data_IF_624946770313
#
_entry.id   IF_624946770313
#
_cell.length_a   1.000
_cell.length_b   1.000
_cell.length_c   1.000
_cell.angle_alpha   90.00
_cell.angle_beta   90.00
_cell.angle_gamma   90.00
#
_symmetry.space_group_name_H-M   'P 1'
#
loop_
_entity.id
_entity.type
_entity.pdbx_description
1 polymer ?
#
# COMPACT_ATOMS: atom_id res chain seq x y z
N UNK A 1 7.02 -23.37 2.78
CA UNK A 1 6.94 -23.33 3.54
C UNK A 1 7.61 -24.16 4.40
N UNK A 2 7.42 -25.74 3.97
CA UNK A 2 7.89 -26.91 4.79
C UNK A 2 9.08 -27.22 4.83
N UNK A 3 9.75 -26.72 3.86
CA UNK A 3 11.37 -27.19 3.56
C UNK A 3 11.61 -28.56 3.93
N UNK A 4 10.77 -29.83 3.42
CA UNK A 4 10.63 -30.68 2.81
C UNK A 4 9.58 -31.46 2.36
N UNK A 5 9.99 -32.10 1.23
CA UNK A 5 9.21 -32.74 0.19
C UNK A 5 8.29 -33.46 0.61
N UNK A 6 8.84 -34.63 1.73
CA UNK A 6 7.69 -35.56 2.36
C UNK A 6 6.93 -34.61 3.34
N UNK A 7 6.52 -33.71 3.86
CA UNK A 7 6.08 -33.00 4.74
C UNK A 7 4.61 -32.44 3.39
N UNK A 8 5.57 -31.35 2.39
CA UNK A 8 4.92 -30.58 1.75
C UNK A 8 3.98 -32.18 0.93
N UNK A 9 4.70 -32.92 0.42
CA UNK A 9 3.83 -34.52 -0.09
C UNK A 9 2.38 -34.88 0.68
N UNK A 10 2.35 -34.75 2.00
CA UNK A 10 1.64 -35.41 3.13
C UNK A 10 0.10 -33.92 3.16
N UNK A 11 0.45 -32.87 2.90
CA UNK A 11 -0.53 -31.54 2.82
C UNK A 11 -0.90 -31.37 1.62
N UNK A 12 -0.15 -32.18 0.71
CA UNK A 12 -0.78 -32.01 -1.04
C UNK A 12 -1.40 -33.32 -0.84
N UNK A 13 -1.67 -34.41 -0.21
CA UNK A 13 -2.19 -35.47 -0.29
C UNK A 13 -1.95 -36.36 -1.32
N UNK A 14 -0.09 -36.16 -1.64
CA UNK A 14 0.08 -37.11 -2.39
C UNK A 14 1.31 -37.30 -2.28
N UNK A 15 1.48 -38.82 -2.99
CA UNK A 15 3.16 -39.42 -1.96
C UNK A 15 4.33 -38.98 -2.72
N UNK A 16 5.42 -38.43 -1.94
CA UNK A 16 6.42 -37.89 -2.37
C UNK A 16 7.40 -38.22 -3.47
N UNK A 17 7.59 -39.93 -3.98
CA UNK A 17 8.07 -39.28 -5.08
C UNK A 17 6.93 -38.97 -6.70
N UNK A 18 5.84 -39.04 -6.20
CA UNK A 18 4.96 -38.21 -6.99
C UNK A 18 5.20 -36.41 -7.08
N UNK A 19 5.09 -35.58 -5.64
CA UNK A 19 5.53 -34.30 -5.72
C UNK A 19 7.03 -34.57 -6.18
N UNK A 20 7.68 -35.07 -5.98
CA UNK A 20 9.47 -35.01 -6.41
C UNK A 20 9.22 -35.39 -8.25
N UNK A 21 8.86 -35.53 -8.63
CA UNK A 21 8.40 -36.34 -10.05
C UNK A 21 8.21 -34.82 -11.20
N UNK A 22 7.02 -34.48 -10.31
CA UNK A 22 6.24 -33.15 -10.55
C UNK A 22 7.22 -31.77 -10.64
N UNK A 23 8.09 -31.79 -9.28
CA UNK A 23 8.59 -30.90 -9.62
C UNK A 23 10.10 -31.03 -10.35
N UNK A 24 10.65 -32.07 -10.79
CA UNK A 24 11.31 -32.18 -11.46
C UNK A 24 10.82 -32.14 -13.40
N UNK A 25 9.92 -32.44 -13.27
CA UNK A 25 9.46 -32.19 -15.01
C UNK A 25 8.55 -30.48 -14.53
N UNK A 26 8.75 -30.06 -13.62
CA UNK A 26 8.09 -28.16 -13.75
C UNK A 26 9.65 -27.89 -14.40
N UNK A 27 10.88 -28.35 -13.09
CA UNK A 27 12.39 -27.64 -13.95
C UNK A 27 12.75 -28.25 -15.29
N UNK A 28 12.26 -29.44 -15.72
CA UNK A 28 12.95 -29.15 -16.82
C UNK A 28 11.54 -28.59 -18.08
N UNK A 29 10.97 -28.48 -17.95
CA UNK A 29 9.70 -27.58 -18.77
C UNK A 29 10.59 -26.07 -18.95
N UNK A 30 10.74 -25.55 -17.62
CA UNK A 30 10.89 -24.01 -17.58
C UNK A 30 12.81 -24.22 -17.83
N UNK A 31 13.32 -25.33 -17.86
CA UNK A 31 15.06 -25.38 -17.90
C UNK A 31 16.08 -24.76 -17.00
N UNK A 32 15.63 -24.77 -15.95
CA UNK A 32 16.02 -24.21 -14.79
C UNK A 32 16.12 -25.15 -13.45
N UNK A 33 16.69 -25.13 -12.15
CA UNK A 33 16.59 -25.77 -10.99
C UNK A 33 16.11 -25.07 -10.70
N UNK A 34 15.09 -25.39 -9.59
CA UNK A 34 14.21 -24.61 -8.25
C UNK A 34 14.71 -25.06 -7.09
N UNK A 35 15.39 -26.04 -6.93
CA UNK A 35 15.45 -26.24 -5.63
C UNK A 35 16.88 -27.10 -5.82
N UNK A 36 18.05 -26.46 -4.54
CA UNK A 36 19.10 -27.05 -4.38
C UNK A 36 19.47 -28.21 -2.97
N UNK A 37 19.20 -29.12 -3.13
CA UNK A 37 19.90 -30.17 -1.78
C UNK A 37 21.22 -29.67 -0.72
N UNK A 38 20.49 -29.55 0.32
CA UNK A 38 21.76 -29.23 1.26
C UNK A 38 21.66 -30.26 2.08
N UNK A 39 22.22 -31.20 2.72
CA UNK A 39 22.35 -32.41 3.38
C UNK A 39 20.87 -32.54 4.61
N UNK A 40 20.20 -31.96 4.90
CA UNK A 40 19.00 -31.85 5.28
C UNK A 40 18.06 -31.08 5.25
N UNK A 41 18.14 -30.03 4.17
CA UNK A 41 17.08 -29.21 3.88
C UNK A 41 16.94 -28.70 2.42
N UNK A 42 15.68 -28.32 1.51
CA UNK A 42 15.52 -28.26 0.81
C UNK A 42 15.87 -26.91 0.33
N UNK A 43 16.71 -26.01 0.06
CA UNK A 43 16.62 -24.86 -0.34
C UNK A 43 16.15 -23.79 -1.75
N UNK A 44 15.78 -22.86 -1.76
CA UNK A 44 15.63 -22.65 -3.36
C UNK A 44 16.43 -21.88 -3.78
N UNK A 45 16.56 -22.15 -5.41
CA UNK A 45 17.45 -21.20 -6.28
C UNK A 45 17.06 -20.05 -5.98
N UNK A 46 17.83 -18.86 -6.66
CA UNK A 46 17.20 -17.93 -7.35
C UNK A 46 15.69 -17.84 -8.29
N UNK A 47 15.65 -18.49 -9.22
CA UNK A 47 14.62 -18.71 -10.05
C UNK A 47 14.20 -19.67 -9.19
N UNK A 48 14.35 -20.43 -8.61
CA UNK A 48 13.10 -20.85 -7.37
C UNK A 48 12.47 -19.64 -6.33
N UNK A 49 12.59 -18.50 -5.65
CA UNK A 49 12.35 -18.27 -5.49
C UNK A 49 11.51 -16.93 -6.32
N UNK A 50 12.00 -16.64 -7.28
CA UNK A 50 11.13 -16.12 -8.32
C UNK A 50 9.93 -16.87 -8.50
N UNK A 51 9.86 -18.85 -9.13
CA UNK A 51 8.38 -19.03 -8.88
C UNK A 51 7.72 -18.83 -7.87
N UNK A 52 8.24 -18.99 -7.00
CA UNK A 52 7.41 -18.70 -5.35
C UNK A 52 6.75 -17.69 -5.55
N UNK A 53 6.76 -16.56 -5.98
CA UNK A 53 6.65 -15.47 -5.90
C UNK A 53 5.61 -15.15 -7.09
N UNK A 54 6.02 -15.83 -7.73
CA UNK A 54 4.89 -15.40 -8.91
C UNK A 54 3.83 -17.13 -8.67
N UNK A 55 4.44 -18.12 -8.36
CA UNK A 55 2.72 -18.57 -7.89
C UNK A 55 2.01 -18.38 -6.65
N UNK A 56 2.67 -17.76 -5.85
CA UNK A 56 1.53 -16.98 -5.05
C UNK A 56 1.00 -16.21 -5.44
N UNK A 57 0.79 -14.87 -6.31
CA UNK A 57 0.77 -14.02 -7.04
C UNK A 57 -0.63 -14.92 -7.74
N UNK A 58 -0.20 -16.18 -8.52
CA UNK A 58 -1.22 -16.72 -9.40
C UNK A 58 -2.06 -17.80 -8.44
N UNK A 59 -1.69 -18.36 -6.92
CA UNK A 59 -2.77 -18.42 -5.98
C UNK A 59 -3.73 -17.61 -5.90
N UNK A 60 -3.26 -16.57 -5.31
CA UNK A 60 -4.06 -15.57 -4.58
C UNK A 60 -4.93 -15.05 -5.44
N UNK A 61 -4.94 -14.80 -6.85
CA UNK A 61 -5.78 -14.37 -7.58
C UNK A 61 -6.77 -15.56 -7.96
N UNK A 62 -6.18 -17.08 -8.21
CA UNK A 62 -6.97 -17.94 -8.11
C UNK A 62 -8.35 -18.10 -7.24
N UNK A 63 -7.84 -18.03 -5.87
CA UNK A 63 -9.01 -17.80 -4.68
C UNK A 63 -9.55 -16.55 -4.89
N UNK A 64 -9.30 -15.26 -4.95
CA UNK A 64 -9.96 -14.42 -5.57
C UNK A 64 -11.11 -14.84 -6.10
N UNK A 65 -10.77 -15.24 -7.78
CA UNK A 65 -11.22 -15.51 -8.65
C UNK A 65 -12.55 -16.55 -8.38
N UNK A 66 -11.90 -17.40 -6.92
CA UNK A 66 -13.23 -18.21 -6.91
C UNK A 66 -14.10 -17.82 -5.59
N UNK A 67 -13.76 -16.60 -4.70
CA UNK A 67 -14.43 -16.03 -3.98
C UNK A 67 -15.36 -15.23 -4.96
N UNK A 68 -15.27 -14.50 -5.90
CA UNK A 68 -15.98 -14.06 -7.00
C UNK A 68 -17.37 -14.57 -7.11
N UNK A 69 -16.73 -15.62 -7.67
CA UNK A 69 -18.67 -16.64 -8.27
C UNK A 69 -19.55 -17.60 -6.70
N UNK A 70 -18.88 -17.42 -5.50
CA UNK A 70 -19.57 -17.74 -4.44
C UNK A 70 -20.78 -17.08 -4.02
N UNK A 71 -21.18 -15.95 -4.86
CA UNK A 71 -22.46 -14.99 -4.42
C UNK A 71 -23.76 -15.34 -4.80
N UNK A 72 -24.89 -15.64 -3.69
CA UNK A 72 -26.26 -15.62 -3.46
C UNK A 72 -26.52 -14.60 -3.89
N UNK A 73 -27.44 -13.91 -4.42
CA UNK A 73 -28.66 -12.69 -5.01
C UNK A 73 -29.11 -12.19 -3.63
N UNK A 74 -29.48 -12.76 -2.87
CA UNK A 74 -30.63 -12.04 -2.03
C UNK A 74 -29.93 -11.87 -0.73
N UNK A 75 -28.61 -11.76 -0.26
CA UNK A 75 -27.62 -11.37 1.12
C UNK A 75 -26.81 -10.88 0.10
N UNK A 76 -26.21 -9.38 -0.22
CA UNK A 76 -24.75 -9.43 -0.66
C UNK A 76 -23.90 -9.34 0.65
N UNK A 77 -22.89 -10.27 0.02
CA UNK A 77 -21.62 -11.13 0.81
C UNK A 77 -20.71 -11.09 -0.38
N UNK A 78 -19.22 -11.08 0.10
CA UNK A 78 -18.00 -11.22 -0.45
C UNK A 78 -17.20 -10.43 0.01
N UNK A 79 -16.07 -10.40 -0.68
CA UNK A 79 -14.79 -10.32 0.05
C UNK A 79 -14.62 -8.55 -0.91
N UNK A 80 -14.20 -7.28 -0.50
CA UNK A 80 -13.86 -6.17 -1.06
C UNK A 80 -12.17 -5.63 -0.76
N UNK A 81 -11.14 -6.21 -1.54
CA UNK A 81 -9.84 -5.74 -1.38
C UNK A 81 -9.57 -4.61 -1.63
N UNK A 82 -9.31 -4.27 -0.30
CA UNK A 82 -8.48 -2.46 -0.56
C UNK A 82 -7.11 -2.30 -0.16
N UNK A 83 -6.57 -1.31 -1.05
CA UNK A 83 -5.44 -0.98 -1.14
C UNK A 83 -5.12 0.32 -0.11
N UNK A 84 -4.41 0.72 0.83
CA UNK A 84 -4.48 1.79 1.54
C UNK A 84 -3.46 2.63 1.87
N UNK A 85 -2.71 3.86 1.50
CA UNK A 85 -1.29 4.15 1.97
C UNK A 85 -1.87 4.85 3.17
N UNK A 86 -0.68 5.23 3.94
CA UNK A 86 -0.55 6.10 5.34
C UNK A 86 -1.16 7.37 5.00
N UNK A 87 -2.78 7.90 4.92
CA UNK A 87 -2.98 9.05 4.45
C UNK A 87 -4.10 9.90 5.59
N UNK A 88 -4.24 11.26 6.03
CA UNK A 88 -5.38 11.81 6.93
C UNK A 88 -6.36 11.36 6.28
N UNK A 89 -7.10 11.32 4.92
CA UNK A 89 -8.02 10.82 4.14
C UNK A 89 -8.12 9.51 4.53
N UNK A 90 -7.92 8.76 4.88
CA UNK A 90 -7.77 7.24 5.11
C UNK A 90 -8.87 7.13 6.09
N UNK A 91 -9.61 8.13 6.88
CA UNK A 91 -10.74 8.07 7.65
C UNK A 91 -11.59 8.36 7.32
N UNK A 92 -11.68 8.96 6.46
CA UNK A 92 -12.96 9.05 5.03
C UNK A 92 -13.18 7.47 4.66
N UNK A 93 -12.55 7.01 4.34
CA UNK A 93 -12.50 6.15 3.84
C UNK A 93 -13.09 4.60 5.09
N UNK A 94 -12.60 4.69 5.82
CA UNK A 94 -13.22 3.78 7.06
C UNK A 94 -14.63 4.41 7.54
N UNK A 95 -14.92 5.45 7.60
CA UNK A 95 -16.22 6.34 7.82
C UNK A 95 -17.05 5.71 6.41
N UNK A 96 -16.57 5.49 5.51
CA UNK A 96 -17.38 5.14 4.33
C UNK A 96 -17.51 3.19 4.36
N UNK A 97 -16.86 2.80 4.80
CA UNK A 97 -16.77 1.10 5.12
C UNK A 97 -17.53 1.02 6.25
N UNK A 98 -17.73 1.79 7.43
CA UNK A 98 -18.47 1.27 8.47
C UNK A 98 -20.04 1.47 7.86
N UNK A 99 -20.14 2.56 7.49
CA UNK A 99 -21.15 3.18 6.75
C UNK A 99 -22.00 1.92 5.86
N UNK A 100 -21.23 1.57 5.09
CA UNK A 100 -21.48 0.57 4.31
C UNK A 100 -21.74 -0.95 4.60
N UNK A 101 -21.13 -0.94 5.86
CA UNK A 101 -21.14 -2.45 6.67
C UNK A 101 -22.43 -2.42 7.28
N UNK A 102 -23.11 -1.15 7.84
CA UNK A 102 -24.53 -1.20 8.79
C UNK A 102 -25.41 -1.92 7.42
N UNK A 103 -25.41 -1.33 6.34
CA UNK A 103 -25.96 -1.67 5.28
C UNK A 103 -26.14 -2.80 5.25
N UNK A 104 -24.83 -3.66 4.48
CA UNK A 104 -24.64 -5.05 4.03
C UNK A 104 -23.59 -5.71 4.92
N UNK A 105 -23.81 -6.30 5.84
CA UNK A 105 -23.36 -6.74 7.67
C UNK A 105 -22.84 -8.19 7.02
N UNK A 106 -22.67 -8.73 5.67
CA UNK A 106 -22.13 -10.02 5.47
C UNK A 106 -20.67 -9.71 4.71
N UNK A 107 -20.61 -8.34 3.66
CA UNK A 107 -19.71 -7.81 3.33
C UNK A 107 -18.52 -7.94 3.98
N UNK A 108 -17.15 -8.36 3.70
CA UNK A 108 -15.35 -8.68 4.27
C UNK A 108 -14.97 -7.77 3.41
N UNK A 109 -13.55 -7.29 4.29
CA UNK A 109 -12.95 -6.40 3.88
C UNK A 109 -11.92 -7.01 3.92
N UNK A 110 -10.80 -7.23 3.07
CA UNK A 110 -9.13 -7.36 3.01
C UNK A 110 -8.49 -6.35 2.45
N UNK A 111 -7.24 -5.53 3.56
CA UNK A 111 -6.42 -4.30 3.56
C UNK A 111 -4.88 -4.49 3.32
N UNK A 112 -4.85 -4.23 2.15
CA UNK A 112 -3.36 -4.35 2.07
C UNK A 112 -2.49 -2.52 2.11
N UNK A 113 -1.84 -2.81 3.03
CA UNK A 113 -1.11 -1.15 3.26
C UNK A 113 0.45 -1.05 2.05
N UNK A 114 0.51 0.06 1.51
CA UNK A 114 1.62 -0.01 0.80
C UNK A 114 1.67 1.56 0.10
N UNK A 115 2.87 1.65 -0.17
CA UNK A 115 3.11 3.07 -1.03
C UNK A 115 1.82 3.31 -2.29
N UNK A 116 1.55 4.01 -2.94
CA UNK A 116 0.67 4.85 -3.89
C UNK A 116 1.50 3.66 -5.25
N UNK A 117 2.61 3.57 -5.51
CA UNK A 117 2.99 2.81 -6.55
C UNK A 117 2.50 1.26 -6.22
N UNK A 118 2.65 0.66 -5.38
CA UNK A 118 2.12 -1.06 -4.17
C UNK A 118 0.51 -1.26 -4.61
N UNK A 119 -0.15 0.01 -4.83
CA UNK A 119 -0.98 -0.32 -4.80
C UNK A 119 -1.41 0.15 -6.47
N UNK A 120 -1.34 0.37 -6.96
CA UNK A 120 -0.80 0.75 -8.48
C UNK A 120 -1.14 -0.19 -9.20
N UNK A 121 0.00 -1.22 -8.83
CA UNK A 121 0.38 -2.10 -9.67
C UNK A 121 -0.47 -3.23 -8.90
N UNK A 122 -0.89 -3.65 -7.97
CA UNK A 122 -1.73 -4.59 -7.68
C UNK A 122 -3.29 -4.02 -8.16
N UNK A 123 -4.06 -3.27 -8.16
CA UNK A 123 -4.87 -3.05 -8.96
C UNK A 123 -4.97 -3.14 -10.21
N UNK A 124 -3.76 -3.01 -10.65
CA UNK A 124 -3.35 -3.42 -12.37
C UNK A 124 -3.61 -5.01 -12.74
N UNK A 125 -3.04 -5.61 -11.63
CA UNK A 125 -3.07 -6.87 -11.72
C UNK A 125 -3.93 -7.93 -11.23
N UNK A 126 -5.15 -6.99 -10.54
CA UNK A 126 -6.41 -6.95 -10.52
C UNK A 126 -6.35 -7.89 -8.79
N UNK A 127 -5.38 -8.02 -8.11
CA UNK A 127 -5.13 -8.22 -6.52
C UNK A 127 -5.93 -7.21 -5.71
N UNK A 128 -5.81 -6.22 -6.46
CA UNK A 128 -7.26 -4.85 -4.91
C UNK A 128 -8.38 -5.00 -6.21
N UNK A 129 -9.31 -4.53 -5.31
CA UNK A 129 -10.43 -3.75 -6.17
C UNK A 129 -10.29 -2.56 -6.09
N UNK A 130 -10.12 -1.78 -5.02
CA UNK A 130 -10.20 -0.42 -5.25
C UNK A 130 -8.92 -0.10 -4.37
N UNK A 131 -8.24 1.32 -4.37
CA UNK A 131 -6.80 2.10 -3.40
C UNK A 131 -7.43 3.55 -3.35
N UNK A 132 -7.08 3.48 -1.96
CA UNK A 132 -6.82 5.04 -1.37
C UNK A 132 -5.05 5.02 -2.38
N UNK A 133 -5.01 6.28 -3.33
CA UNK A 133 -4.07 6.71 -3.72
C UNK A 133 -3.66 7.99 -3.57
N UNK A 134 -2.15 8.62 -3.72
CA UNK A 134 -1.78 10.07 -3.79
C UNK A 134 -2.01 10.58 -5.12
N UNK A 135 -2.35 11.69 -5.30
CA UNK A 135 -2.23 11.92 -6.85
C UNK A 135 -1.13 12.64 -7.05
N UNK A 136 -0.59 12.58 -8.56
CA UNK A 136 -1.80 12.17 -9.88
C UNK A 136 -1.37 10.60 -9.92
N UNK A 137 -2.11 10.26 -10.62
CA UNK A 137 -2.50 8.52 -11.36
C UNK A 137 -3.21 8.92 -12.66
N UNK A 138 -3.04 8.15 -13.21
CA UNK A 138 -2.90 7.65 -15.04
C UNK A 138 -4.73 7.52 -14.66
N UNK A 139 -5.36 9.08 -14.96
CA UNK A 139 -7.01 8.87 -14.99
C UNK A 139 -7.22 8.08 -16.73
N UNK A 140 -6.61 7.47 -17.53
CA UNK A 140 -6.96 6.69 -18.63
C UNK A 140 -7.15 5.62 -18.06
N UNK A 141 -6.51 5.04 -17.01
CA UNK A 141 -6.68 3.53 -16.83
C UNK A 141 -7.76 3.32 -15.54
N UNK A 142 -7.51 4.12 -14.44
CA UNK A 142 -8.31 4.67 -13.64
C UNK A 142 -10.03 5.09 -13.42
N UNK A 143 -11.16 4.44 -12.66
CA UNK A 143 -11.97 5.56 -12.42
C UNK A 143 -11.61 5.98 -11.00
N UNK A 144 -12.03 7.04 -10.85
CA UNK A 144 -11.49 7.91 -9.24
C UNK A 144 -12.54 8.63 -8.45
N UNK A 145 -12.85 8.31 -7.53
CA UNK A 145 -13.38 9.51 -6.80
C UNK A 145 -11.98 10.40 -5.23
N UNK A 146 -12.27 11.51 -5.74
CA UNK A 146 -11.66 12.43 -5.01
C UNK A 146 -11.91 12.43 -3.67
N UNK A 147 -10.90 12.52 -2.39
CA UNK A 147 -10.85 12.68 -0.98
C UNK A 147 -11.59 14.02 -1.06
N UNK A 148 -12.40 14.36 0.42
CA UNK A 148 -12.80 15.64 0.61
C UNK A 148 -11.66 16.28 1.65
N UNK A 149 -10.30 15.93 1.52
CA UNK A 149 -9.43 16.34 2.04
C UNK A 149 -7.90 16.58 1.34
N UNK A 150 -7.02 17.33 1.80
CA UNK A 150 -6.18 17.22 0.94
C UNK A 150 -5.11 16.75 2.12
N UNK A 151 -3.51 16.32 1.75
CA UNK A 151 -2.80 15.97 2.34
C UNK A 151 -1.79 16.80 2.97
N UNK A 152 -1.48 17.37 3.90
CA UNK A 152 -0.76 18.17 4.27
C UNK A 152 1.04 17.97 4.67
N UNK A 153 1.95 18.51 3.64
CA UNK A 153 3.44 17.62 4.13
C UNK A 153 4.38 18.97 5.03
N UNK A 154 5.15 18.30 5.86
CA UNK A 154 5.52 19.29 6.96
C UNK A 154 6.89 17.82 7.12
N UNK A 155 7.72 18.55 7.83
CA UNK A 155 9.00 17.93 8.71
C UNK A 155 8.33 17.13 10.38
N UNK A 156 8.54 16.11 10.53
CA UNK A 156 8.23 15.42 11.52
C UNK A 156 9.72 15.13 12.52
N UNK A 157 10.58 16.42 13.78
CA UNK A 157 10.95 15.75 14.56
C UNK A 157 10.46 15.33 15.51
N UNK A 158 11.44 15.06 16.60
CA UNK A 158 11.49 14.54 17.89
C UNK A 158 11.49 15.85 18.74
N UNK A 159 10.41 16.54 20.13
CA UNK A 159 10.13 17.22 20.31
C UNK A 159 11.21 17.85 21.09
N UNK A 160 12.53 17.51 21.60
CA UNK A 160 13.73 18.10 21.95
C UNK A 160 14.26 18.44 20.75
N UNK A 161 13.87 18.46 19.64
CA UNK A 161 14.72 19.22 18.26
C UNK A 161 14.87 20.63 18.72
N UNK A 162 15.76 21.51 18.24
CA UNK A 162 15.98 22.73 17.82
C UNK A 162 14.44 23.43 16.87
N UNK A 163 14.47 22.20 15.84
CA UNK A 163 13.21 22.60 14.83
C UNK A 163 12.38 22.41 15.54
N UNK A 164 11.78 21.83 16.38
CA UNK A 164 10.47 21.79 16.99
C UNK A 164 9.73 23.13 17.55
N UNK A 165 10.14 24.20 17.97
CA UNK A 165 10.16 25.54 18.25
C UNK A 165 9.31 25.92 17.22
N UNK A 166 9.79 25.83 15.70
CA UNK A 166 9.30 26.57 14.92
C UNK A 166 7.67 26.40 14.61
N UNK A 167 7.16 27.76 14.04
CA UNK A 167 5.88 27.16 13.35
C UNK A 167 5.26 26.47 12.21
N UNK A 168 6.98 26.85 11.10
CA UNK A 168 6.55 25.77 10.10
C UNK A 168 8.47 26.32 9.16
N UNK A 169 8.30 24.68 8.51
CA UNK A 169 9.83 24.87 8.19
C UNK A 169 9.81 25.04 6.37
N UNK A 170 10.87 26.07 6.01
CA UNK A 170 11.22 26.72 5.22
C UNK A 170 12.02 25.70 4.47
N UNK A 171 12.55 25.70 2.80
CA UNK A 171 13.63 24.63 2.53
C UNK A 171 14.79 25.10 2.98
N UNK A 172 15.19 26.04 3.01
CA UNK A 172 16.64 26.24 3.87
C UNK A 172 16.74 25.71 5.37
N UNK A 173 15.84 25.51 5.80
CA UNK A 173 16.20 25.17 7.38
C UNK A 173 16.22 23.61 6.97
N UNK A 174 16.48 22.64 5.97
CA UNK A 174 16.91 21.21 5.92
C UNK A 174 18.10 21.24 5.34
N UNK A 175 18.41 22.12 5.09
CA UNK A 175 19.78 22.35 4.57
C UNK A 175 20.94 21.31 5.19
N UNK A 176 21.65 20.84 6.29
CA UNK A 176 22.12 20.31 7.21
C UNK A 176 21.21 19.32 8.07
N UNK A 177 20.18 19.06 7.68
CA UNK A 177 19.31 18.61 8.63
C UNK A 177 19.45 16.79 8.29
N UNK A 178 19.81 15.99 9.24
CA UNK A 178 19.69 14.42 8.38
C UNK A 178 18.34 14.40 8.22
N UNK A 179 17.79 13.87 6.86
CA UNK A 179 16.58 13.75 6.52
C UNK A 179 16.21 11.89 6.41
N UNK A 180 14.95 11.48 6.09
CA UNK A 180 14.62 10.78 6.15
C UNK A 180 13.36 10.39 4.91
N UNK A 181 13.45 10.52 4.11
CA UNK A 181 12.12 10.69 2.94
C UNK A 181 11.61 9.45 2.10
N UNK A 182 10.11 10.02 2.30
CA UNK A 182 9.50 8.90 1.04
C UNK A 182 9.93 8.20 -0.16
N UNK A 183 9.86 7.07 -0.13
CA UNK A 183 9.89 6.13 -1.18
C UNK A 183 8.88 6.56 -2.51
N UNK A 184 9.10 6.78 -3.43
CA UNK A 184 8.35 7.03 -4.91
C UNK A 184 8.92 8.12 -5.71
N UNK A 185 8.76 8.21 -6.66
CA UNK A 185 9.65 9.44 -7.87
C UNK A 185 8.44 10.49 -7.91
N UNK A 186 7.16 10.21 -7.59
CA UNK A 186 5.92 11.62 -7.29
C UNK A 186 6.41 12.22 -6.14
N UNK A 187 6.14 11.59 -4.75
CA UNK A 187 6.68 12.23 -3.29
C UNK A 187 8.29 12.93 -3.41
N UNK A 188 9.35 11.72 -4.22
CA UNK A 188 10.47 12.56 -4.07
C UNK A 188 10.59 13.99 -4.84
N UNK A 189 9.66 13.93 -6.41
CA UNK A 189 9.40 14.96 -6.75
C UNK A 189 9.05 16.22 -6.66
N UNK A 190 7.81 15.85 -5.80
CA UNK A 190 6.93 17.00 -5.02
C UNK A 190 8.04 17.57 -4.22
N UNK A 191 8.40 16.88 -3.27
CA UNK A 191 9.52 17.89 -2.49
C UNK A 191 10.63 18.42 -2.94
N UNK A 192 11.46 17.84 -4.13
CA UNK A 192 12.44 18.15 -4.80
C UNK A 192 11.81 19.26 -5.23
N UNK A 193 10.75 19.67 -5.85
CA UNK A 193 10.58 20.77 -6.24
C UNK A 193 9.99 22.06 -5.44
N UNK A 194 9.09 21.53 -3.97
CA UNK A 194 9.29 22.47 -3.40
C UNK A 194 10.62 22.99 -2.17
N UNK A 195 12.00 21.93 -2.35
CA UNK A 195 12.83 22.71 -1.61
C UNK A 195 13.50 23.45 -2.91
N UNK A 196 13.65 23.40 -4.64
CA UNK A 196 14.07 24.38 -4.93
C UNK A 196 15.80 24.42 -5.40
N UNK A 197 16.58 25.49 -5.02
CA UNK A 197 17.69 25.20 -5.05
C UNK A 197 18.12 25.01 -4.50
N UNK A 198 17.87 24.39 -3.09
CA UNK A 198 18.34 23.95 -2.53
C UNK A 198 18.05 22.10 -2.29
N UNK A 199 17.41 21.88 -3.03
CA UNK A 199 17.14 20.57 -3.21
C UNK A 199 18.81 19.66 -3.59
N UNK A 200 19.45 20.42 -4.06
CA UNK A 200 20.75 19.25 -3.85
C UNK A 200 21.75 19.65 -2.73
N UNK A 201 21.47 20.39 -1.34
CA UNK A 201 21.83 20.83 -0.53
C UNK A 201 21.75 19.84 1.28
N UNK A 202 20.42 18.84 0.73
CA UNK A 202 20.01 18.31 1.72
C UNK A 202 20.45 17.28 2.03
N UNK A 203 21.00 16.61 3.08
CA UNK A 203 21.51 15.44 3.57
C UNK A 203 20.36 14.05 3.65
N UNK A 204 20.56 13.62 2.67
CA UNK A 204 19.26 11.94 3.01
C UNK A 204 20.15 10.80 3.12
N UNK A 205 19.61 10.35 4.98
CA UNK A 205 20.27 9.33 4.85
C UNK A 205 19.39 7.76 4.62
N UNK A 206 18.27 8.12 4.80
CA UNK A 206 17.37 6.96 4.68
C UNK A 206 15.99 7.09 3.49
N UNK A 207 15.25 6.25 2.89
CA UNK A 207 14.04 6.25 2.05
C UNK A 207 13.33 5.03 2.60
N UNK A 208 12.08 5.47 3.22
CA UNK A 208 10.81 4.44 3.30
C UNK A 208 10.34 4.52 2.49
N UNK A 209 8.73 4.18 2.87
CA UNK A 209 7.90 3.38 2.10
C UNK A 209 6.72 4.28 2.85
N UNK A 210 6.36 3.89 4.30
CA UNK A 210 5.52 4.01 5.25
C UNK A 210 6.33 4.87 6.58
N UNK A 211 5.14 5.73 6.10
CA UNK A 211 5.64 6.85 7.66
C UNK A 211 6.09 6.49 8.89
N UNK A 212 5.12 5.19 9.40
CA UNK A 212 5.22 4.80 10.93
C UNK A 212 6.33 4.18 10.88
N UNK A 213 7.50 3.60 10.35
CA UNK A 213 8.56 3.31 10.38
C UNK A 213 10.24 4.53 10.25
N UNK A 214 9.24 4.99 9.16
CA UNK A 214 10.49 6.01 9.25
C UNK A 214 10.30 6.98 10.83
N UNK A 215 9.64 7.11 10.65
CA UNK A 215 9.32 7.88 12.15
C UNK A 215 9.91 7.38 13.50
N UNK A 216 9.78 5.87 13.57
CA UNK A 216 10.80 5.15 14.58
C UNK A 216 11.90 5.50 14.20
N UNK A 217 12.88 5.50 13.33
CA UNK A 217 14.15 5.97 13.18
C UNK A 217 14.17 7.44 13.53
N UNK A 218 13.18 8.56 13.49
CA UNK A 218 13.40 9.40 14.62
C UNK A 218 13.55 9.73 15.69
N UNK A 219 12.45 8.93 16.42
CA UNK A 219 12.60 8.75 17.97
C UNK A 219 13.90 8.07 18.30
N UNK A 220 14.53 7.37 17.02
CA UNK A 220 16.13 6.61 17.78
C UNK A 220 16.89 7.74 17.68
N UNK A 221 17.25 9.04 17.13
CA UNK A 221 17.99 9.90 16.75
C UNK A 221 18.75 9.72 15.20
N UNK A 222 18.12 8.88 14.26
CA UNK A 222 18.82 8.85 13.03
C UNK A 222 18.24 10.04 12.20
N UNK A 223 17.19 11.10 12.24
CA UNK A 223 17.55 11.87 11.53
C UNK A 223 15.74 12.57 11.23
N UNK A 224 15.28 13.24 10.38
CA UNK A 224 14.02 13.94 10.47
C UNK A 224 13.35 13.30 9.40
N UNK A 225 12.05 13.53 9.56
CA UNK A 225 11.31 12.63 8.38
C UNK A 225 10.36 13.82 7.93
N UNK A 226 10.76 13.82 6.13
CA UNK A 226 9.56 14.24 5.97
C UNK A 226 8.41 13.65 5.36
N UNK A 227 7.37 14.12 5.46
CA UNK A 227 6.26 13.21 5.93
C UNK A 227 5.15 14.31 5.31
N UNK A 228 3.79 13.56 5.87
CA UNK A 228 2.39 14.18 5.97
C UNK A 228 1.92 13.90 7.47
N UNK A 229 0.98 15.04 7.29
CA UNK A 229 0.14 15.11 8.64
C UNK A 229 -0.75 13.76 8.93
N UNK A 230 -1.06 13.36 9.80
CA UNK A 230 -1.61 12.05 9.94
C UNK A 230 -2.78 12.15 11.39
N UNK A 231 -3.42 11.63 11.35
CA UNK A 231 -4.74 11.65 12.43
C UNK A 231 -3.94 11.79 13.54
N UNK A 232 -3.63 10.57 14.01
CA UNK A 232 -2.62 9.89 15.01
C UNK A 232 -1.09 10.95 15.62
N UNK A 233 -1.12 11.14 17.11
CA UNK A 233 0.18 11.55 17.26
C UNK A 233 1.35 10.89 17.76
N UNK A 234 2.64 11.22 17.59
CA UNK A 234 3.74 10.31 18.11
C UNK A 234 3.62 10.89 19.75
N UNK A 235 4.27 10.19 20.32
CA UNK A 235 4.77 10.43 22.16
C UNK A 235 5.42 11.79 22.33
N UNK A 236 6.76 11.03 21.11
CA UNK A 236 8.05 12.21 21.65
C UNK A 236 8.34 13.01 20.11
N UNK A 237 7.42 12.68 19.38
CA UNK A 237 7.67 13.47 18.24
C UNK A 237 6.45 14.84 17.28
N UNK A 238 7.08 15.75 16.86
CA UNK A 238 5.85 16.59 16.57
C UNK A 238 5.94 17.01 14.75
N UNK A 239 5.07 17.38 14.42
CA UNK A 239 4.45 17.16 13.25
C UNK A 239 4.79 19.40 13.18
N UNK A 240 5.79 19.34 11.88
CA UNK A 240 5.94 21.03 11.70
C UNK A 240 5.70 21.46 9.96
N UNK A 241 4.47 22.24 9.94
CA UNK A 241 3.87 22.21 8.46
C UNK A 241 5.11 23.20 7.34
N UNK A 242 5.06 22.43 6.38
CA UNK A 242 5.79 23.11 5.46
C UNK A 242 5.40 24.45 4.87
N UNK A 243 6.34 25.78 4.81
CA UNK A 243 5.96 27.29 4.56
C UNK A 243 7.20 27.48 2.49
N UNK A 244 6.72 27.64 1.46
CA UNK A 244 5.43 27.75 1.44
C UNK A 244 4.33 26.43 1.51
N UNK A 245 3.10 26.18 1.55
CA UNK A 245 2.72 25.40 2.10
C UNK A 245 2.60 24.18 1.16
N UNK A 246 2.67 23.50 1.14
CA UNK A 246 3.02 21.49 0.43
C UNK A 246 1.81 20.48 0.92
N UNK A 247 0.81 20.55 0.10
CA UNK A 247 -0.43 20.11 -0.34
C UNK A 247 -0.47 18.91 -1.42
N UNK A 248 -0.79 17.52 -1.05
CA UNK A 248 -1.49 17.23 -2.05
C UNK A 248 -2.83 16.43 -2.21
N UNK A 249 -3.90 16.25 -3.33
CA UNK A 249 -5.12 15.25 -3.31
C UNK A 249 -4.94 13.67 -3.03
N UNK A 250 -6.04 12.75 -2.50
CA UNK A 250 -6.22 11.26 -2.20
C UNK A 250 -6.96 11.06 -2.70
N UNK A 251 -7.34 10.08 -3.57
CA UNK A 251 -8.53 9.88 -4.38
C UNK A 251 -8.67 7.82 -3.98
N UNK A 252 -9.97 7.60 -3.99
CA UNK A 252 -10.87 5.97 -3.41
C UNK A 252 -10.51 5.76 -5.19
N UNK A 253 -9.28 5.15 -5.87
CA UNK A 253 -9.55 4.41 -7.25
C UNK A 253 -9.70 3.00 -7.60
N UNK A 254 -10.22 2.69 -8.70
CA UNK A 254 -10.15 1.17 -9.29
C UNK A 254 -10.14 1.53 -10.61
N UNK A 255 -9.67 0.09 -11.42
CA UNK A 255 -9.41 -0.25 -12.53
C UNK A 255 -10.79 0.67 -13.50
N UNK A 256 -10.70 0.82 -14.56
CA UNK A 256 -11.88 1.65 -15.64
C UNK A 256 -12.00 0.45 -16.51
N UNK A 257 -12.93 0.30 -17.13
CA UNK A 257 -13.87 -1.33 -17.78
C UNK A 257 -13.30 -2.77 -17.75
N UNK A 258 -13.33 -2.40 -15.86
CA UNK A 258 -13.06 -3.57 -14.94
C UNK A 258 -14.47 -4.45 -14.58
N UNK A 259 -14.80 -6.10 -14.80
CA UNK A 259 -16.29 -6.17 -14.20
C UNK A 259 -15.81 -7.05 -12.92
N UNK A 260 -16.68 -6.35 -12.18
CA UNK A 260 -16.12 -6.37 -10.32
C UNK A 260 -17.55 -6.99 -10.16
N UNK A 261 -17.13 -7.96 -9.35
CA UNK A 261 -17.99 -8.81 -8.35
C UNK A 261 -19.03 -7.68 -7.53
N UNK A 262 -20.02 -8.42 -7.24
CA UNK A 262 -21.51 -7.44 -6.97
C UNK A 262 -21.08 -6.73 -5.83
N UNK A 263 -20.50 -6.91 -4.87
CA UNK A 263 -19.81 -6.74 -3.45
C UNK A 263 -19.17 -5.32 -3.67
N UNK A 264 -18.44 -5.61 -4.58
CA UNK A 264 -17.27 -4.28 -4.85
C UNK A 264 -18.16 -3.27 -6.09
N UNK A 265 -18.67 -3.47 -6.99
CA UNK A 265 -19.75 -2.75 -7.76
C UNK A 265 -20.34 -2.19 -6.73
N UNK A 266 -21.40 -2.70 -5.61
CA UNK A 266 -22.27 -2.14 -5.04
C UNK A 266 -21.49 -1.50 -3.90
N UNK A 267 -20.32 -1.25 -3.77
CA UNK A 267 -19.29 -0.77 -2.49
C UNK A 267 -19.07 0.99 -3.11
N UNK A 268 -18.58 0.43 -4.70
CA UNK A 268 -17.99 1.70 -5.49
C UNK A 268 -19.18 2.94 -5.35
N UNK A 269 -20.32 1.97 -6.26
CA UNK A 269 -21.79 3.10 -6.18
C UNK A 269 -22.09 3.67 -5.07
N UNK A 270 -22.00 2.81 -3.53
CA UNK A 270 -22.30 3.67 -2.57
C UNK A 270 -21.47 4.33 -2.23
N UNK A 271 -19.86 4.62 -2.11
CA UNK A 271 -18.76 5.29 -2.01
C UNK A 271 -18.72 6.53 -2.97
N UNK A 272 -19.46 6.57 -4.36
CA UNK A 272 -19.88 7.71 -5.08
C UNK A 272 -20.40 8.52 -3.89
N UNK A 273 -21.88 7.96 -4.15
CA UNK A 273 -22.98 8.67 -2.99
C UNK A 273 -22.19 9.68 -1.98
N UNK A 274 -21.72 8.37 -1.30
CA UNK A 274 -21.22 8.97 0.51
C UNK A 274 -20.19 10.08 0.13
N UNK A 275 -19.58 10.38 -0.56
CA UNK A 275 -18.78 10.93 -0.93
C UNK A 275 -19.33 12.59 -1.39
N UNK A 276 -20.15 12.43 -1.91
CA UNK A 276 -20.64 13.53 -3.13
C UNK A 276 -21.69 14.23 -1.63
N UNK A 277 -21.87 13.58 -0.99
CA UNK A 277 -22.77 14.28 0.00
C UNK A 277 -22.22 15.31 0.95
N UNK A 278 -20.66 14.19 1.18
CA UNK A 278 -20.00 15.16 2.25
C UNK A 278 -19.06 16.15 1.59
N UNK A 279 -19.16 16.68 0.49
CA UNK A 279 -18.78 17.76 -0.25
C UNK A 279 -19.51 18.81 -0.30
N UNK A 280 -20.85 18.56 -0.05
CA UNK A 280 -21.70 19.46 -0.14
C UNK A 280 -21.66 19.95 1.02
N UNK A 281 -21.60 19.39 2.25
CA UNK A 281 -21.62 20.22 3.55
C UNK A 281 -20.65 20.76 3.89
N UNK A 282 -19.38 20.65 3.13
CA UNK A 282 -18.29 21.62 3.50
C UNK A 282 -18.46 22.69 2.46
N UNK A 283 -19.26 23.30 1.78
CA UNK A 283 -19.36 24.37 1.23
C UNK A 283 -20.49 25.16 2.08
#
# INVERSE_FOLDING_TARGET
REENITRAAQQLHVTQPTLSRQIAQLEEELGVKLFVRSNHNIILTEDGMLLKRRAQELLALADKTKQDFLHKKENLEGVISIGCGEYQSTHYLTDCIAAFKEIYPRVTYEFYSGNARNIYDNIERGLLDVGLMSEPFDIQKFNFISMPTEEQWGLLVRKDSLLANKESIQPQDLVEVPLILPDGNFQSNRVRKWLGEYSNQIQVIAIGNLQYNEVLLTESHVGAVVGIKLKYSYENIVFIPFSPRLTHGTALAWKKDEVFPLATKTFIEFSKKYFKSISIHKK
#
